data_IF_487516698506
#
_entry.id   IF_487516698506
#
_cell.length_a   1.000
_cell.length_b   1.000
_cell.length_c   1.000
_cell.angle_alpha   90.00
_cell.angle_beta   90.00
_cell.angle_gamma   90.00
#
_symmetry.space_group_name_H-M   'P 1'
#
loop_
_entity.id
_entity.type
_entity.pdbx_description
1 polymer ?
#
# COMPACT_ATOMS: atom_id res chain seq x y z
N UNK A 1 38.48 17.53 -32.28
CA UNK A 1 37.82 17.27 -32.51
C UNK A 1 37.50 16.74 -31.74
N UNK A 2 36.27 16.14 -31.14
CA UNK A 2 36.02 15.79 -30.20
C UNK A 2 34.35 15.76 -29.83
N UNK A 3 34.18 15.03 -29.57
CA UNK A 3 33.14 14.70 -29.85
C UNK A 3 32.13 15.13 -29.16
N UNK A 4 31.56 15.44 -29.01
CA UNK A 4 31.12 16.03 -28.07
C UNK A 4 29.70 14.60 -27.68
N UNK A 5 29.66 14.36 -26.92
CA UNK A 5 28.86 13.33 -26.32
C UNK A 5 27.89 13.59 -25.57
N UNK A 6 27.41 13.49 -26.03
CA UNK A 6 26.01 13.93 -25.48
C UNK A 6 25.40 13.16 -24.47
N UNK A 7 25.46 13.08 -24.39
CA UNK A 7 24.77 12.43 -23.51
C UNK A 7 23.47 12.49 -23.14
N UNK A 8 22.44 12.21 -23.63
CA UNK A 8 21.57 12.34 -23.75
C UNK A 8 20.91 11.76 -22.48
N UNK A 9 21.00 12.47 -21.97
CA UNK A 9 20.38 11.90 -20.42
C UNK A 9 19.05 12.26 -20.33
N UNK A 10 18.35 12.23 -21.27
CA UNK A 10 17.42 12.71 -20.55
C UNK A 10 16.67 11.73 -20.05
N UNK A 11 16.59 10.91 -19.59
CA UNK A 11 16.04 9.65 -19.52
C UNK A 11 15.44 10.15 -18.15
N UNK A 12 15.68 10.46 -17.55
CA UNK A 12 14.72 10.50 -15.81
C UNK A 12 13.51 11.38 -16.20
N UNK A 13 13.59 12.07 -16.94
CA UNK A 13 12.70 12.93 -17.35
C UNK A 13 11.95 12.83 -17.89
N UNK A 14 11.96 11.60 -18.61
CA UNK A 14 10.62 10.97 -18.94
C UNK A 14 10.18 9.97 -18.39
N UNK A 15 10.36 9.33 -17.57
CA UNK A 15 10.39 8.39 -16.73
C UNK A 15 8.89 8.45 -16.53
N UNK A 16 7.73 7.96 -16.74
CA UNK A 16 6.34 7.93 -15.94
C UNK A 16 6.11 8.14 -14.45
N UNK A 17 5.73 8.87 -14.45
CA UNK A 17 5.35 8.89 -12.91
C UNK A 17 4.71 7.48 -12.38
N UNK A 18 5.27 7.02 -11.15
CA UNK A 18 5.04 5.77 -10.37
C UNK A 18 3.39 6.08 -10.16
N UNK A 19 2.54 4.80 -10.40
CA UNK A 19 1.03 4.48 -10.04
C UNK A 19 0.87 3.09 -9.50
N UNK A 20 -0.02 2.53 -9.35
CA UNK A 20 -0.25 1.40 -9.09
C UNK A 20 -2.05 1.18 -9.36
N UNK A 21 -2.41 -0.37 -10.04
CA UNK A 21 -3.67 -0.20 -10.30
C UNK A 21 -3.57 -1.62 -10.48
N UNK A 22 -4.99 -2.33 -9.59
CA UNK A 22 -5.01 -3.76 -9.99
C UNK A 22 -5.65 -4.00 -8.44
N UNK A 23 -5.45 -5.48 -8.36
CA UNK A 23 -5.90 -6.22 -7.18
C UNK A 23 -3.91 -6.23 -6.35
N UNK A 24 -4.27 -6.05 -5.04
CA UNK A 24 -2.79 -6.12 -4.53
C UNK A 24 -3.06 -7.16 -2.74
N UNK A 25 -2.27 -7.70 -2.62
CA UNK A 25 -2.26 -7.84 -1.12
C UNK A 25 -0.99 -7.44 -0.28
N UNK A 26 -1.32 -6.81 0.96
CA UNK A 26 -0.61 -6.04 1.65
C UNK A 26 -0.41 -7.24 3.09
N UNK A 27 0.69 -7.34 3.15
CA UNK A 27 1.16 -8.20 4.52
C UNK A 27 1.87 -7.38 4.82
N UNK A 28 1.55 -7.22 6.28
CA UNK A 28 2.26 -6.45 7.82
C UNK A 28 2.52 -7.52 8.73
N UNK A 29 3.99 -7.43 8.87
CA UNK A 29 4.97 -7.93 9.90
C UNK A 29 4.75 -7.03 11.25
N UNK A 30 4.41 -7.69 12.36
CA UNK A 30 4.12 -7.09 13.46
C UNK A 30 5.27 -7.22 14.28
N UNK A 31 5.52 -5.90 15.21
CA UNK A 31 6.57 -5.84 16.16
C UNK A 31 6.86 -7.55 16.55
N UNK A 32 5.98 -8.08 17.11
CA UNK A 32 5.60 -9.49 17.70
C UNK A 32 6.58 -10.90 16.25
N UNK A 33 6.42 -10.22 15.34
CA UNK A 33 6.77 -11.28 14.35
C UNK A 33 5.83 -12.17 13.65
N UNK A 34 3.90 -11.61 14.13
CA UNK A 34 3.08 -12.44 13.23
C UNK A 34 2.84 -11.26 12.37
N UNK A 35 1.72 -11.59 11.45
CA UNK A 35 1.77 -11.64 10.08
C UNK A 35 0.15 -11.15 9.92
N UNK A 36 -0.24 -9.97 9.54
CA UNK A 36 -1.62 -9.40 9.07
C UNK A 36 -2.12 -9.47 7.54
N UNK A 37 -2.44 -9.77 6.44
CA UNK A 37 -2.42 -9.41 5.05
C UNK A 37 -4.05 -9.07 5.21
N UNK A 38 -4.07 -8.00 3.77
CA UNK A 38 -5.13 -7.43 3.46
C UNK A 38 -5.57 -7.49 2.18
N UNK A 39 -6.30 -7.44 1.24
CA UNK A 39 -6.58 -7.23 0.24
C UNK A 39 -7.04 -5.62 -0.11
N UNK A 40 -6.24 -5.55 -1.30
CA UNK A 40 -6.69 -4.15 -1.58
C UNK A 40 -6.82 -3.90 -3.25
N UNK A 41 -7.52 -2.82 -3.56
CA UNK A 41 -8.12 -2.51 -4.91
C UNK A 41 -7.47 -1.46 -4.80
N UNK A 42 -6.96 -1.33 -5.81
CA UNK A 42 -6.40 0.15 -6.24
C UNK A 42 -6.60 0.33 -7.68
N UNK A 43 -6.66 2.28 -7.77
CA UNK A 43 -7.10 3.01 -9.01
C UNK A 43 -6.70 3.38 -9.05
N UNK A 44 -5.81 4.33 -9.94
CA UNK A 44 -5.38 5.48 -9.94
C UNK A 44 -6.41 6.25 -10.30
N UNK A 45 -5.74 7.61 -9.02
CA UNK A 45 -7.02 8.83 -9.67
C UNK A 45 -6.16 10.09 -9.66
N UNK A 46 -5.19 9.70 -10.70
CA UNK A 46 -4.69 10.85 -11.24
C UNK A 46 -2.50 10.48 -10.91
N UNK A 47 -1.97 11.84 -11.23
CA UNK A 47 -0.10 11.42 -10.99
C UNK A 47 -0.39 11.59 -9.79
N UNK A 48 0.67 10.53 -9.20
CA UNK A 48 0.82 10.40 -8.16
C UNK A 48 -0.19 10.62 -6.74
N UNK A 49 -1.31 9.80 -7.65
CA UNK A 49 -2.34 9.75 -6.59
C UNK A 49 -2.91 8.34 -6.81
N UNK A 50 -3.46 7.43 -6.06
CA UNK A 50 -4.16 6.21 -5.89
C UNK A 50 -4.96 6.08 -4.83
N UNK A 51 -6.07 5.73 -5.54
CA UNK A 51 -7.81 5.25 -4.51
C UNK A 51 -6.69 4.02 -4.28
N UNK A 52 -7.13 3.42 -3.17
CA UNK A 52 -7.08 1.99 -2.43
C UNK A 52 -8.09 1.75 -1.77
N UNK A 53 -8.81 0.57 -1.65
CA UNK A 53 -9.72 -0.35 -1.20
C UNK A 53 -9.44 -1.32 -0.56
N UNK A 54 -10.13 -1.24 0.87
CA UNK A 54 -9.76 -2.19 1.68
C UNK A 54 -10.73 -2.49 2.74
N UNK A 55 -11.53 -3.78 2.29
CA UNK A 55 -12.23 -4.48 2.98
C UNK A 55 -13.31 -2.95 3.14
N UNK A 56 -14.23 -2.63 4.29
CA UNK A 56 -15.45 -1.14 3.30
C UNK A 56 -14.90 -0.47 3.24
N UNK A 57 -13.63 0.38 3.49
CA UNK A 57 -13.26 1.89 3.56
C UNK A 57 -11.84 1.94 2.05
N UNK A 58 -12.25 2.95 2.38
CA UNK A 58 -10.98 3.53 1.26
C UNK A 58 -10.31 4.53 1.35
N UNK A 59 -8.88 4.62 1.19
CA UNK A 59 -8.32 5.90 0.94
C UNK A 59 -7.61 6.47 0.18
N UNK A 60 -6.85 7.52 0.18
CA UNK A 60 -6.27 8.10 -0.85
C UNK A 60 -4.87 8.16 -0.65
N UNK A 61 -3.82 7.36 -1.65
CA UNK A 61 -2.47 7.76 -1.35
C UNK A 61 -1.51 8.53 -2.11
N UNK A 62 -0.71 9.53 -1.39
CA UNK A 62 0.05 10.12 -2.29
C UNK A 62 1.51 9.80 -2.67
N UNK A 63 2.20 10.37 -3.70
CA UNK A 63 3.12 10.17 -3.82
C UNK A 63 4.18 11.45 -3.50
N UNK A 64 5.19 11.10 -2.42
CA UNK A 64 5.55 12.19 -1.58
C UNK A 64 6.93 11.93 -1.92
N UNK A 65 8.06 12.76 -2.42
CA UNK A 65 9.75 12.60 -2.21
C UNK A 65 9.51 11.16 -2.69
N UNK A 66 8.82 10.67 -3.36
CA UNK A 66 9.28 9.38 -4.69
C UNK A 66 8.72 8.42 -3.19
N UNK A 67 8.23 8.60 -2.62
CA UNK A 67 7.24 7.28 -1.94
C UNK A 67 5.55 7.14 -1.72
N UNK A 68 5.30 6.45 -1.70
CA UNK A 68 3.65 6.73 -1.49
C UNK A 68 3.57 6.67 0.06
N UNK A 69 2.71 7.84 0.04
CA UNK A 69 2.33 7.77 1.33
C UNK A 69 0.42 7.42 1.97
N UNK A 70 0.13 7.20 2.94
CA UNK A 70 -1.01 6.91 2.93
C UNK A 70 -1.29 7.12 4.65
N UNK A 71 -2.35 7.64 5.26
CA UNK A 71 -2.82 8.08 6.47
C UNK A 71 -3.72 7.95 6.63
N UNK A 72 -4.63 7.02 7.44
CA UNK A 72 -5.77 6.22 7.98
C UNK A 72 -5.94 6.70 9.13
N UNK A 73 -7.23 6.19 9.48
CA UNK A 73 -7.77 5.98 10.76
C UNK A 73 -8.23 4.50 11.41
N UNK A 74 -7.71 3.79 11.91
CA UNK A 74 -7.94 2.57 12.27
C UNK A 74 -8.65 2.27 13.20
N UNK A 75 -9.10 1.07 13.56
CA UNK A 75 -10.22 0.85 14.79
C UNK A 75 -9.28 -0.06 15.68
N UNK A 76 -9.26 -0.04 16.82
CA UNK A 76 -8.07 -1.07 17.60
C UNK A 76 -8.86 -1.98 17.83
N UNK A 77 -8.52 -3.06 18.05
CA UNK A 77 -9.31 -4.15 18.97
C UNK A 77 -8.20 -4.83 19.88
N UNK A 78 -8.56 -5.18 20.81
CA UNK A 78 -7.91 -5.40 22.03
C UNK A 78 -7.63 -7.35 22.14
N UNK A 79 -7.25 -8.18 23.03
CA UNK A 79 -7.16 -9.32 22.99
C UNK A 79 -8.09 -9.31 24.06
N UNK A 80 -8.35 -8.78 25.14
CA UNK A 80 -10.03 -8.89 25.77
C UNK A 80 -10.93 -8.74 25.35
N UNK A 81 -11.19 -8.13 23.81
CA UNK A 81 -12.54 -8.27 23.29
C UNK A 81 -12.90 -7.20 23.17
N UNK A 82 -12.11 -5.97 23.69
CA UNK A 82 -12.38 -4.81 23.66
C UNK A 82 -12.22 -3.70 22.39
N UNK A 83 -12.95 -3.28 21.80
CA UNK A 83 -12.99 -2.89 20.65
C UNK A 83 -12.84 -0.50 20.38
N UNK A 84 -12.40 -0.32 19.95
CA UNK A 84 -11.98 1.63 19.87
C UNK A 84 -12.13 1.72 18.73
N UNK A 85 -13.29 2.14 18.29
CA UNK A 85 -13.26 2.65 16.91
C UNK A 85 -12.62 4.44 16.61
N UNK A 86 -11.51 4.25 15.30
CA UNK A 86 -10.97 4.97 15.08
C UNK A 86 -9.86 5.32 16.41
N UNK A 87 -9.65 4.54 17.01
CA UNK A 87 -8.68 4.36 18.20
C UNK A 87 -7.20 5.45 17.59
N UNK A 88 -6.56 5.05 16.04
CA UNK A 88 -5.31 4.73 15.91
C UNK A 88 -5.34 5.76 14.70
N UNK A 89 -3.65 6.60 14.71
CA UNK A 89 -4.08 7.08 13.48
C UNK A 89 -2.75 5.93 12.71
N UNK A 90 -2.87 5.79 11.42
CA UNK A 90 -1.95 4.94 10.96
C UNK A 90 -0.93 5.84 9.48
N UNK A 91 0.00 5.77 9.49
CA UNK A 91 1.04 6.64 8.52
C UNK A 91 1.73 5.50 7.83
N UNK A 92 1.20 5.09 6.88
CA UNK A 92 1.99 4.28 5.70
C UNK A 92 2.98 4.87 4.93
N UNK A 93 4.20 3.87 4.23
CA UNK A 93 4.61 4.97 3.09
C UNK A 93 5.24 3.71 3.26
N UNK A 94 5.46 3.75 1.15
CA UNK A 94 6.67 2.55 0.48
C UNK A 94 6.50 3.03 -0.29
N UNK A 95 7.92 2.18 -0.71
CA UNK A 95 8.99 2.50 -2.18
C UNK A 95 7.82 2.05 -3.23
N UNK A 96 8.07 2.96 -4.35
CA UNK A 96 6.83 2.48 -5.50
C UNK A 96 7.43 1.40 -6.31
N UNK A 97 9.18 1.01 -6.26
CA UNK A 97 9.48 -0.09 -7.22
C UNK A 97 9.15 -1.25 -6.29
N UNK A 98 9.96 -1.09 -5.00
CA UNK A 98 10.22 -2.17 -4.29
C UNK A 98 8.64 -2.87 -3.84
N UNK A 99 7.82 -1.89 -3.62
CA UNK A 99 6.69 -2.16 -2.64
C UNK A 99 6.39 -2.83 -1.58
N UNK A 100 7.70 -2.39 -0.52
CA UNK A 100 7.92 -2.88 0.94
C UNK A 100 8.29 -1.51 1.47
N UNK A 101 7.59 -1.46 2.98
CA UNK A 101 8.20 -0.45 3.42
C UNK A 101 7.40 -0.12 4.75
N UNK A 102 6.99 0.61 5.62
CA UNK A 102 6.45 0.74 6.98
C UNK A 102 5.10 0.84 7.41
N UNK A 103 4.28 0.44 7.91
CA UNK A 103 3.33 1.40 8.62
C UNK A 103 3.10 1.23 9.99
N UNK A 104 2.91 2.64 10.57
CA UNK A 104 3.03 3.29 11.85
C UNK A 104 1.42 3.89 12.52
N UNK A 105 1.50 2.62 13.63
CA UNK A 105 0.25 3.47 14.27
C UNK A 105 0.39 3.48 15.36
N UNK A 106 -0.35 5.10 15.60
CA UNK A 106 -0.09 5.73 16.89
C UNK A 106 -1.51 5.64 17.48
N UNK A 107 -1.87 5.02 18.69
CA UNK A 107 -2.88 5.68 19.46
C UNK A 107 -3.09 6.84 19.92
N UNK A 108 -4.61 7.24 19.33
CA UNK A 108 -4.84 8.73 19.63
C UNK A 108 -6.17 8.50 21.30
N UNK A 109 -6.06 7.26 21.48
CA UNK A 109 -7.00 7.35 22.46
C UNK A 109 -6.52 5.90 23.85
N UNK A 110 -6.46 5.92 25.09
CA UNK A 110 -5.97 4.71 25.96
C UNK A 110 -6.76 3.46 24.88
N UNK A 111 -6.24 2.71 25.12
CA UNK A 111 -6.61 1.13 24.28
C UNK A 111 -5.66 0.27 24.81
N UNK A 112 -6.29 -1.04 25.01
CA UNK A 112 -5.50 -2.52 25.32
C UNK A 112 -4.35 -1.79 26.49
N UNK A 113 -4.80 -0.96 27.35
CA UNK A 113 -3.52 -1.26 28.25
C UNK A 113 -2.50 -0.35 28.13
N UNK A 114 -2.61 0.34 26.41
CA UNK A 114 -1.60 1.42 26.15
C UNK A 114 -2.24 3.08 26.54
N UNK A 115 -1.48 4.21 26.63
CA UNK A 115 -1.61 5.58 26.77
C UNK A 115 -1.79 6.27 25.17
N UNK A 116 -2.68 6.80 25.11
CA UNK A 116 -2.15 7.98 23.87
C UNK A 116 -0.98 8.10 23.65
N UNK A 117 -0.54 8.23 22.25
CA UNK A 117 1.04 8.36 21.76
C UNK A 117 1.56 7.08 21.80
N UNK A 118 1.57 5.77 21.95
CA UNK A 118 1.89 4.96 22.19
C UNK A 118 1.88 3.94 20.74
N UNK A 119 3.21 4.20 19.93
CA UNK A 119 3.36 3.46 18.48
C UNK A 119 3.69 2.45 18.65
N UNK A 120 3.59 1.93 17.30
CA UNK A 120 4.44 0.37 16.68
C UNK A 120 4.52 1.24 15.52
N UNK A 121 5.77 0.32 14.69
CA UNK A 121 5.74 -0.10 13.55
C UNK A 121 5.53 -1.32 12.65
N UNK A 122 5.06 -1.93 11.81
CA UNK A 122 5.04 -2.94 11.55
C UNK A 122 5.65 -2.85 9.97
N UNK A 123 6.50 -3.52 9.51
CA UNK A 123 6.93 -3.81 8.19
C UNK A 123 5.73 -4.19 7.05
N UNK A 124 5.88 -3.98 5.99
CA UNK A 124 5.03 -4.15 5.06
C UNK A 124 5.42 -4.44 3.78
N UNK A 125 4.61 -5.30 3.08
CA UNK A 125 4.74 -5.44 1.72
C UNK A 125 3.84 -5.74 0.74
N UNK A 126 4.11 -5.31 0.09
CA UNK A 126 2.89 -5.22 -1.19
C UNK A 126 3.17 -6.02 -2.33
N UNK A 127 1.83 -7.02 -3.08
CA UNK A 127 1.99 -7.45 -3.86
C UNK A 127 1.15 -7.92 -4.79
N UNK A 128 1.57 -7.83 -6.02
CA UNK A 128 0.14 -7.67 -6.87
C UNK A 128 -0.02 -9.13 -6.85
N UNK A 129 -1.48 -9.12 -6.87
CA UNK A 129 -2.05 -10.19 -7.11
C UNK A 129 -2.40 -10.56 -8.91
N UNK A 130 -1.96 -12.14 -9.23
CA UNK A 130 -2.84 -11.83 -10.39
C UNK A 130 -4.33 -11.89 -10.73
N UNK A 131 -4.51 -11.97 -11.80
CA UNK A 131 -5.79 -10.93 -12.24
C UNK A 131 -6.36 -12.22 -12.39
N UNK A 132 -7.36 -13.10 -11.51
CA UNK A 132 -8.45 -14.15 -12.09
C UNK A 132 -8.69 -13.71 -13.09
N UNK A 133 -9.31 -12.55 -13.51
CA UNK A 133 -10.32 -12.19 -14.49
C UNK A 133 -9.35 -12.40 -15.61
N UNK A 134 -8.37 -12.46 -16.02
CA UNK A 134 -7.48 -12.93 -16.88
C UNK A 134 -7.21 -14.10 -17.66
N UNK A 135 -8.18 -15.35 -16.93
CA UNK A 135 -8.23 -15.80 -17.16
C UNK A 135 -8.87 -16.42 -18.27
N UNK A 136 -7.80 -17.22 -19.31
CA UNK A 136 -8.10 -17.11 -20.61
C UNK A 136 -9.28 -17.96 -20.34
N UNK A 137 -10.03 -17.31 -21.63
CA UNK A 137 -11.03 -18.04 -21.69
C UNK A 137 -10.63 -19.40 -22.51
N UNK A 138 -11.09 -20.47 -22.22
CA UNK A 138 -10.84 -21.89 -22.37
C UNK A 138 -11.39 -21.34 -24.06
N UNK A 139 -10.37 -21.99 -24.68
CA UNK A 139 -10.90 -21.90 -25.98
C UNK A 139 -11.59 -22.91 -26.43
N UNK A 140 -12.64 -22.58 -27.19
CA UNK A 140 -13.65 -22.90 -27.63
C UNK A 140 -13.00 -24.44 -28.13
N UNK A 141 -13.72 -25.75 -27.45
CA UNK A 141 -12.96 -26.50 -28.14
C UNK A 141 -14.23 -26.44 -29.38
N UNK A 142 -13.11 -26.91 -30.55
CA UNK A 142 -13.70 -27.00 -32.10
C UNK A 142 -14.45 -28.08 -31.90
N UNK A 143 -15.76 -28.49 -32.09
CA UNK A 143 -16.29 -29.36 -31.97
C UNK A 143 -16.29 -30.08 -33.44
N UNK A 144 -16.05 -31.18 -33.86
CA UNK A 144 -15.92 -31.53 -35.06
C UNK A 144 -16.99 -31.84 -35.36
#
# INVERSE_FOLDING_TARGET
MFAGLVVGAAGPAWADTPTMDGSYTETATLPSGGTLTSSWTVNSCGDGCVFIKAGAGGSQARLVDGQWVLDTLNNISCADGSYTQYGASSHMTWDPTTLTGTAQHTYIVPACGRPPGYTETDQIKIEQTPSTSATPTPTPTPTS
#
